data_IF_548697076265
#
_entry.id   IF_548697076265
#
_cell.length_a   1.000
_cell.length_b   1.000
_cell.length_c   1.000
_cell.angle_alpha   90.00
_cell.angle_beta   90.00
_cell.angle_gamma   90.00
#
_symmetry.space_group_name_H-M   'P 1'
#
loop_
_entity.id
_entity.type
_entity.pdbx_description
1 polymer ?
#
# COMPACT_ATOMS: atom_id res chain seq x y z
N UNK A 1 7.86 8.96 3.30
CA UNK A 1 7.78 8.97 1.98
C UNK A 1 8.85 7.53 1.72
N UNK A 2 8.88 6.81 3.00
CA UNK A 2 8.89 5.14 3.10
C UNK A 2 7.80 4.44 2.17
N UNK A 3 6.66 4.70 1.98
CA UNK A 3 5.43 4.36 1.68
C UNK A 3 5.44 3.49 0.25
N UNK A 4 6.05 3.81 -0.60
CA UNK A 4 6.28 3.59 -1.81
C UNK A 4 7.27 3.10 -2.81
N UNK A 5 8.05 2.95 -1.65
CA UNK A 5 9.63 2.34 -1.98
C UNK A 5 9.09 1.23 -3.02
N UNK A 6 8.21 0.20 -2.24
CA UNK A 6 8.46 -1.40 -3.10
C UNK A 6 7.90 -0.89 -4.69
N UNK A 7 6.84 -0.28 -4.99
CA UNK A 7 6.34 0.10 -5.85
C UNK A 7 7.29 0.51 -7.09
N UNK A 8 8.33 1.54 -6.60
CA UNK A 8 9.39 1.98 -7.19
C UNK A 8 10.28 0.65 -7.51
N UNK A 9 10.73 -0.07 -6.47
CA UNK A 9 11.69 -0.97 -7.21
C UNK A 9 11.33 -2.31 -7.35
N UNK A 10 9.95 -2.39 -8.07
CA UNK A 10 9.52 -3.13 -8.03
C UNK A 10 9.31 -3.10 -9.71
N UNK A 11 9.04 -1.67 -10.36
CA UNK A 11 8.91 -1.07 -11.57
C UNK A 11 10.02 -1.27 -12.16
N UNK A 12 10.98 -0.58 -11.11
CA UNK A 12 12.52 -0.43 -12.01
C UNK A 12 12.94 -1.66 -12.59
N UNK A 13 12.80 -2.86 -11.52
CA UNK A 13 13.33 -4.21 -11.89
C UNK A 13 12.16 -5.03 -13.09
N UNK A 14 10.85 -4.53 -13.31
CA UNK A 14 10.04 -5.16 -14.22
C UNK A 14 10.73 -4.54 -15.52
N UNK A 15 10.74 -3.16 -15.58
CA UNK A 15 10.70 -2.56 -16.99
C UNK A 15 12.76 -2.67 -17.46
N UNK A 16 13.57 -3.25 -15.97
CA UNK A 16 14.91 -3.33 -16.17
C UNK A 16 14.71 -5.04 -17.20
N UNK A 17 14.75 -5.75 -16.23
CA UNK A 17 14.07 -6.78 -17.06
C UNK A 17 14.10 -7.29 -18.23
N UNK A 18 12.52 -6.45 -18.68
CA UNK A 18 11.75 -6.00 -19.90
C UNK A 18 12.94 -6.43 -21.13
N UNK A 19 13.65 -5.18 -20.82
CA UNK A 19 15.02 -4.68 -21.45
C UNK A 19 15.78 -5.38 -21.66
N UNK A 20 16.71 -6.08 -20.43
CA UNK A 20 17.94 -7.09 -20.92
C UNK A 20 17.13 -8.31 -21.31
N UNK A 21 15.93 -8.66 -21.42
CA UNK A 21 15.64 -9.89 -22.43
C UNK A 21 15.06 -9.53 -23.64
N UNK A 22 15.62 -7.82 -24.19
CA UNK A 22 14.95 -7.25 -25.75
C UNK A 22 13.25 -7.96 -26.11
N UNK A 23 12.96 -7.41 -25.10
CA UNK A 23 11.75 -7.44 -25.01
C UNK A 23 11.02 -5.88 -25.53
N UNK A 24 11.36 -5.06 -24.94
CA UNK A 24 11.13 -3.39 -25.16
C UNK A 24 12.74 -3.18 -25.49
N UNK A 25 12.67 -2.01 -26.29
CA UNK A 25 13.82 -1.38 -26.65
C UNK A 25 14.35 -0.15 -25.93
N UNK A 26 15.63 0.27 -25.37
CA UNK A 26 16.06 1.49 -24.95
C UNK A 26 14.71 2.44 -24.70
N UNK A 27 14.38 3.11 -26.02
CA UNK A 27 13.20 4.75 -25.88
C UNK A 27 12.35 4.24 -25.54
N UNK A 28 11.84 2.77 -24.73
CA UNK A 28 10.79 2.39 -24.42
C UNK A 28 11.04 2.04 -22.78
N UNK A 29 11.95 2.41 -22.19
CA UNK A 29 12.12 1.95 -21.25
C UNK A 29 11.74 2.90 -20.10
N UNK A 30 10.34 2.83 -19.51
CA UNK A 30 9.11 4.10 -19.40
C UNK A 30 9.58 3.86 -17.65
N UNK A 31 9.71 5.43 -16.79
CA UNK A 31 9.56 5.51 -15.14
C UNK A 31 8.23 5.98 -14.84
N UNK A 32 7.27 6.06 -14.75
CA UNK A 32 6.42 6.41 -14.44
C UNK A 32 5.71 7.00 -13.43
N UNK A 33 6.15 5.63 -12.43
CA UNK A 33 6.64 5.72 -11.25
C UNK A 33 7.65 6.87 -10.37
N UNK A 34 8.53 7.20 -11.53
CA UNK A 34 9.54 7.98 -10.75
C UNK A 34 9.33 9.23 -10.77
N UNK A 35 8.30 9.93 -12.07
CA UNK A 35 7.64 11.15 -13.02
C UNK A 35 7.27 11.75 -11.71
N UNK A 36 5.82 11.07 -11.12
CA UNK A 36 4.90 11.09 -9.96
C UNK A 36 5.09 11.47 -8.78
N UNK A 37 6.37 10.62 -8.38
CA UNK A 37 6.59 11.14 -6.93
C UNK A 37 7.98 12.22 -6.78
N UNK A 38 8.42 13.03 -7.63
CA UNK A 38 9.27 14.17 -7.66
C UNK A 38 10.50 13.67 -7.21
N UNK A 39 10.88 12.42 -7.47
CA UNK A 39 11.91 11.46 -6.61
C UNK A 39 13.58 11.59 -7.64
N UNK A 40 14.41 12.33 -7.26
CA UNK A 40 15.59 12.39 -7.97
C UNK A 40 16.16 10.72 -8.06
N UNK A 41 16.48 10.87 -8.99
CA UNK A 41 17.18 8.75 -8.88
C UNK A 41 18.92 9.25 -8.74
N UNK A 42 19.44 9.00 -7.57
CA UNK A 42 21.04 8.76 -7.66
C UNK A 42 21.98 7.59 -7.15
N UNK A 43 22.70 7.12 -8.00
CA UNK A 43 23.80 6.07 -7.96
C UNK A 43 25.02 7.09 -7.60
N UNK A 44 25.47 6.82 -6.13
CA UNK A 44 26.68 7.30 -5.56
C UNK A 44 28.17 6.11 -5.89
N UNK A 45 29.05 6.17 -5.61
CA UNK A 45 29.99 5.33 -5.45
C UNK A 45 30.39 5.49 -4.10
N UNK A 46 30.55 4.30 -3.28
CA UNK A 46 30.91 4.02 -1.55
C UNK A 46 32.28 4.61 -1.22
N UNK A 47 33.37 4.39 -2.56
CA UNK A 47 34.68 4.61 -1.84
C UNK A 47 34.89 6.35 -1.78
N UNK A 48 34.69 7.18 -3.12
CA UNK A 48 35.00 8.07 -3.33
C UNK A 48 34.04 9.36 -2.92
N UNK A 49 32.44 8.96 -3.03
CA UNK A 49 31.03 9.63 -2.70
C UNK A 49 30.87 10.29 -4.31
N UNK A 50 31.60 10.00 -5.23
CA UNK A 50 31.35 10.58 -6.59
C UNK A 50 29.78 10.10 -6.99
N UNK A 51 29.55 11.10 -8.10
CA UNK A 51 28.24 10.97 -8.86
C UNK A 51 28.28 9.90 -9.80
N UNK A 52 28.00 8.55 -9.44
CA UNK A 52 27.70 7.40 -11.13
C UNK A 52 27.25 7.97 -11.83
N UNK A 53 25.59 7.53 -11.83
CA UNK A 53 24.25 7.42 -12.38
C UNK A 53 23.47 8.80 -11.94
N UNK A 54 22.91 9.64 -12.83
CA UNK A 54 22.17 10.87 -12.17
C UNK A 54 20.38 10.45 -12.52
N UNK A 55 20.51 9.10 -13.44
CA UNK A 55 19.23 8.51 -14.63
C UNK A 55 19.42 6.75 -14.22
N UNK A 56 17.85 6.82 -14.04
CA UNK A 56 17.52 5.08 -14.24
C UNK A 56 18.18 4.62 -15.44
N UNK A 57 17.93 4.72 -16.92
CA UNK A 57 18.38 4.82 -17.88
C UNK A 57 19.70 4.62 -18.23
N UNK A 58 20.63 5.74 -17.30
CA UNK A 58 22.05 5.51 -17.64
C UNK A 58 22.48 4.11 -16.86
N UNK A 59 21.96 3.94 -15.63
CA UNK A 59 22.39 2.93 -15.25
C UNK A 59 21.83 1.21 -16.02
N UNK A 60 20.45 1.56 -16.30
CA UNK A 60 20.18 0.32 -16.67
C UNK A 60 21.04 -0.03 -18.19
N UNK A 61 21.22 1.05 -18.93
CA UNK A 61 22.40 1.03 -20.39
C UNK A 61 23.67 0.64 -20.19
N UNK A 62 24.40 1.04 -18.79
CA UNK A 62 25.86 1.27 -18.58
C UNK A 62 25.53 -0.30 -18.23
N UNK A 63 24.99 -0.79 -17.19
CA UNK A 63 24.79 -1.98 -16.74
C UNK A 63 24.90 -3.44 -17.65
N UNK A 64 24.02 -2.76 -18.81
CA UNK A 64 23.87 -3.88 -19.66
C UNK A 64 24.87 -3.80 -21.08
N UNK A 65 25.97 -2.98 -21.10
CA UNK A 65 27.32 -2.86 -21.94
C UNK A 65 28.69 -3.65 -20.96
N UNK A 66 27.95 -3.72 -19.77
CA UNK A 66 28.95 -4.49 -18.60
C UNK A 66 28.54 -5.77 -18.83
N UNK A 67 27.70 -6.10 -19.86
CA UNK A 67 27.07 -7.51 -19.84
C UNK A 67 26.14 -8.54 -19.07
N UNK A 68 25.30 -6.97 -18.25
CA UNK A 68 24.07 -7.54 -17.19
C UNK A 68 23.05 -8.21 -18.11
N UNK A 69 22.38 -9.18 -18.05
CA UNK A 69 21.37 -9.92 -18.65
C UNK A 69 19.93 -10.61 -17.98
N UNK A 70 19.90 -10.09 -16.57
CA UNK A 70 18.94 -10.61 -16.16
C UNK A 70 19.18 -9.41 -14.70
N UNK A 71 17.89 -9.50 -14.06
CA UNK A 71 17.40 -8.63 -12.53
C UNK A 71 16.96 -9.43 -11.95
N UNK A 72 16.74 -9.07 -10.44
CA UNK A 72 16.21 -9.86 -9.64
C UNK A 72 15.91 -9.14 -8.01
N UNK A 73 15.03 -9.05 -7.49
CA UNK A 73 14.63 -8.75 -6.18
C UNK A 73 15.38 -9.37 -5.07
N UNK A 74 15.64 -9.32 -3.85
CA UNK A 74 16.30 -10.10 -2.68
C UNK A 74 15.70 -8.77 -1.68
N UNK A 75 15.58 -9.70 -0.66
CA UNK A 75 15.29 -9.34 0.87
C UNK A 75 16.69 -8.56 1.35
N UNK A 76 16.84 -7.47 1.69
CA UNK A 76 18.34 -6.82 2.60
C UNK A 76 19.35 -7.65 3.41
N UNK A 77 18.11 -8.10 4.66
CA UNK A 77 18.69 -8.95 5.49
C UNK A 77 19.15 -10.32 5.01
N UNK A 78 18.82 -11.04 3.80
CA UNK A 78 18.91 -11.74 3.02
C UNK A 78 20.64 -12.10 2.93
N UNK A 79 20.95 -10.61 2.21
CA UNK A 79 22.33 -10.35 1.29
C UNK A 79 23.36 -9.68 2.33
N UNK A 80 22.86 -8.97 3.33
CA UNK A 80 23.14 -8.43 4.26
C UNK A 80 23.14 -8.08 5.25
N UNK A 81 23.18 -9.58 6.31
CA UNK A 81 22.76 -10.00 7.91
C UNK A 81 23.31 -8.68 8.69
N UNK A 82 24.85 -8.56 8.92
CA UNK A 82 25.92 -8.03 9.34
C UNK A 82 26.22 -6.47 9.19
N UNK A 83 24.98 -5.89 7.55
CA UNK A 83 25.41 -4.55 7.08
C UNK A 83 25.34 -3.40 8.67
N UNK A 84 26.81 -2.71 8.50
CA UNK A 84 26.77 -1.51 9.29
C UNK A 84 26.22 -0.58 8.92
N UNK A 85 25.27 0.50 9.98
CA UNK A 85 24.72 1.55 9.56
C UNK A 85 25.84 2.62 8.56
N UNK A 86 26.98 2.58 9.38
CA UNK A 86 27.31 4.05 8.29
C UNK A 86 28.49 3.33 8.24
N UNK A 87 28.80 3.96 6.78
CA UNK A 87 29.99 3.15 6.22
C UNK A 87 30.49 4.71 5.39
N UNK A 88 31.85 4.77 5.38
CA UNK A 88 32.41 5.88 4.72
C UNK A 88 31.93 7.82 5.00
N UNK A 89 31.32 7.97 4.45
CA UNK A 89 30.23 9.07 4.19
C UNK A 89 28.62 9.00 4.15
N UNK A 90 28.29 7.63 4.77
CA UNK A 90 26.76 7.55 4.25
C UNK A 90 26.23 6.80 5.42
N UNK A 91 25.03 6.84 5.47
CA UNK A 91 24.06 6.32 6.33
C UNK A 91 22.95 5.46 5.73
N UNK A 92 23.00 3.93 5.74
CA UNK A 92 22.17 3.31 5.20
C UNK A 92 21.12 2.71 5.25
N UNK A 93 19.88 2.85 4.62
CA UNK A 93 19.06 1.55 5.55
C UNK A 93 19.17 0.10 6.02
N UNK A 94 19.14 -0.05 7.29
CA UNK A 94 19.55 -1.48 7.37
C UNK A 94 18.25 -2.75 7.95
N UNK A 95 16.92 -1.75 7.77
CA UNK A 95 15.64 -2.44 7.89
C UNK A 95 15.84 -3.33 6.57
N UNK A 96 14.80 -4.67 6.81
CA UNK A 96 14.60 -4.93 5.76
C UNK A 96 13.84 -4.31 4.46
N UNK A 97 14.18 -4.46 3.37
CA UNK A 97 13.56 -3.71 2.12
C UNK A 97 14.21 -4.69 1.22
N UNK A 98 13.38 -4.87 0.14
CA UNK A 98 14.07 -5.65 -1.25
C UNK A 98 14.68 -4.56 -2.19
N UNK A 99 15.83 -5.15 -2.84
CA UNK A 99 17.26 -5.47 -3.26
C UNK A 99 17.30 -5.71 -4.25
N UNK A 100 17.62 -4.23 -5.46
CA UNK A 100 17.66 -4.61 -6.60
C UNK A 100 19.08 -5.75 -7.15
N UNK A 101 18.63 -6.64 -7.67
CA UNK A 101 20.72 -6.85 -8.15
C UNK A 101 20.49 -7.47 -9.50
N UNK A 102 21.46 -6.81 -10.32
CA UNK A 102 21.95 -6.56 -11.43
C UNK A 102 22.40 -8.34 -11.72
N UNK A 103 22.32 -9.39 -12.59
CA UNK A 103 23.22 -10.63 -12.76
C UNK A 103 23.83 -9.86 -13.86
N UNK A 104 25.67 -10.41 -13.73
CA UNK A 104 26.31 -10.05 -15.06
C UNK A 104 26.96 -11.10 -14.53
N UNK A 105 27.73 -11.79 -16.23
CA UNK A 105 28.21 -12.90 -16.02
C UNK A 105 29.58 -12.98 -15.65
N UNK A 106 29.95 -12.42 -14.70
CA UNK A 106 31.21 -12.53 -13.56
C UNK A 106 30.96 -12.22 -12.18
N UNK A 107 29.64 -11.47 -12.15
CA UNK A 107 29.48 -11.20 -10.78
C UNK A 107 28.38 -10.86 -11.10
N UNK A 108 27.57 -10.45 -9.45
CA UNK A 108 26.43 -9.88 -9.18
C UNK A 108 26.18 -8.51 -8.13
N UNK A 109 25.37 -7.96 -8.72
CA UNK A 109 25.95 -6.08 -8.03
C UNK A 109 24.29 -6.07 -8.08
N UNK A 110 24.49 -5.45 -6.26
CA UNK A 110 23.38 -4.93 -5.74
C UNK A 110 23.11 -3.79 -5.42
N UNK A 111 22.04 -2.89 -5.75
CA UNK A 111 21.67 -1.85 -5.81
C UNK A 111 21.11 -1.23 -4.30
N UNK A 112 22.32 -1.05 -3.20
CA UNK A 112 21.45 -0.63 -1.84
C UNK A 112 21.03 0.69 -2.00
N UNK A 113 20.16 0.91 -1.05
CA UNK A 113 19.57 1.97 -0.85
C UNK A 113 20.51 2.90 0.69
N UNK A 114 20.97 4.32 0.15
CA UNK A 114 21.43 5.04 1.40
C UNK A 114 20.54 5.87 1.85
N UNK A 115 20.07 6.24 3.16
CA UNK A 115 19.31 7.34 3.67
C UNK A 115 19.40 8.45 4.21
N UNK A 116 20.71 8.38 3.98
CA UNK A 116 21.15 10.22 3.73
C UNK A 116 22.82 10.20 3.75
N UNK A 117 23.09 11.05 2.77
CA UNK A 117 24.83 11.37 3.11
C UNK A 117 25.13 12.15 4.44
N UNK A 118 26.23 11.53 4.85
CA UNK A 118 27.03 12.44 6.29
C UNK A 118 27.75 13.67 5.70
N UNK A 119 26.99 14.62 5.45
CA UNK A 119 27.25 15.67 5.54
C UNK A 119 27.61 16.71 6.55
N UNK A 120 28.71 17.55 6.39
CA UNK A 120 28.81 18.01 8.05
C UNK A 120 27.99 19.17 8.17
N UNK A 121 26.99 19.79 8.61
CA UNK A 121 26.43 21.06 8.96
C UNK A 121 26.82 22.25 8.63
N UNK A 122 26.77 22.79 6.71
CA UNK A 122 27.51 23.96 7.18
C UNK A 122 26.45 25.02 7.82
N UNK A 123 27.13 25.15 9.13
CA UNK A 123 26.60 26.56 9.25
C UNK A 123 26.99 27.92 8.65
N UNK A 124 25.49 28.84 8.10
CA UNK A 124 25.38 29.50 7.74
C UNK A 124 26.71 30.83 8.01
N UNK A 125 27.37 31.00 7.82
CA UNK A 125 28.00 31.92 8.31
C UNK A 125 27.73 33.78 7.72
N UNK A 126 26.20 34.04 7.88
CA UNK A 126 25.96 35.36 7.71
C UNK A 126 25.81 35.89 5.92
N UNK A 127 26.03 35.57 5.38
CA UNK A 127 26.75 35.87 3.63
C UNK A 127 26.09 34.89 2.93
N UNK A 128 24.44 35.32 1.89
CA UNK A 128 24.49 34.29 1.12
C UNK A 128 24.90 34.65 0.03
N UNK A 129 26.19 34.73 -0.28
CA UNK A 129 26.98 34.95 -1.51
C UNK A 129 28.17 34.25 -1.23
N UNK A 130 28.65 33.75 -0.22
CA UNK A 130 29.21 32.53 -0.08
C UNK A 130 28.53 31.56 -0.30
N UNK A 131 28.96 30.87 -1.59
CA UNK A 131 28.42 29.66 -1.83
C UNK A 131 29.56 28.97 -2.15
N UNK A 132 29.85 27.98 -0.83
CA UNK A 132 30.26 27.02 -0.16
C UNK A 132 30.49 25.77 -1.85
N UNK A 133 31.48 25.54 -2.68
CA UNK A 133 31.25 24.22 -3.28
C UNK A 133 30.96 23.20 -3.36
N UNK A 134 30.48 21.95 -4.33
CA UNK A 134 29.81 20.89 -4.28
C UNK A 134 29.13 19.62 -3.32
N UNK A 135 29.40 20.41 -1.81
CA UNK A 135 28.52 19.43 -0.77
C UNK A 135 27.49 20.14 -0.64
N UNK A 136 26.41 20.08 -1.90
CA UNK A 136 25.20 20.46 -1.83
C UNK A 136 24.40 19.50 -0.44
N UNK A 137 24.17 20.67 0.61
CA UNK A 137 23.04 19.59 0.73
C UNK A 137 21.60 19.19 0.70
N UNK A 138 21.96 17.54 0.51
CA UNK A 138 21.32 16.84 0.42
C UNK A 138 20.18 16.19 1.39
N UNK A 139 19.88 17.27 2.08
CA UNK A 139 18.74 17.37 3.28
C UNK A 139 17.86 17.74 2.85
N UNK A 140 17.21 16.47 2.89
CA UNK A 140 15.31 16.28 3.46
C UNK A 140 15.02 16.96 2.12
N UNK A 141 14.03 15.89 1.89
CA UNK A 141 13.15 15.12 0.60
C UNK A 141 13.45 15.18 -0.51
N UNK A 142 13.03 14.08 -1.29
CA UNK A 142 12.92 13.99 -2.90
C UNK A 142 14.43 13.67 -3.74
N UNK A 143 15.08 12.64 -2.65
CA UNK A 143 16.03 11.74 -3.37
C UNK A 143 16.36 10.78 -3.29
N UNK A 144 15.88 9.51 -4.82
CA UNK A 144 15.97 8.28 -4.00
C UNK A 144 17.73 8.16 -4.47
N UNK A 145 18.46 7.86 -3.37
CA UNK A 145 19.83 7.72 -3.18
C UNK A 145 20.49 6.57 -2.83
N UNK A 146 21.24 5.82 -3.84
CA UNK A 146 21.85 4.58 -3.82
C UNK A 146 23.08 4.45 -3.90
N UNK A 147 23.58 3.00 -3.92
CA UNK A 147 25.09 2.64 -4.08
C UNK A 147 24.85 1.31 -4.99
N UNK A 148 26.22 1.13 -5.64
CA UNK A 148 26.32 -0.48 -6.20
C UNK A 148 26.81 -1.23 -5.04
N UNK A 149 26.79 -2.21 -5.20
CA UNK A 149 27.84 -3.19 -3.99
C UNK A 149 27.98 -4.61 -5.13
N UNK A 150 29.00 -5.26 -5.68
CA UNK A 150 29.06 -6.34 -5.83
C UNK A 150 29.16 -7.56 -5.19
N UNK A 151 28.49 -8.72 -5.29
CA UNK A 151 27.96 -9.87 -4.35
C UNK A 151 29.16 -10.53 -4.12
N UNK A 152 29.13 -10.91 -3.11
CA UNK A 152 30.77 -11.89 -2.54
C UNK A 152 29.59 -13.39 -2.87
N UNK A 153 30.88 -14.69 -2.66
CA UNK A 153 30.50 -15.75 -2.94
C UNK A 153 29.60 -16.75 -2.00
N UNK A 154 29.28 -16.14 -0.96
CA UNK A 154 28.49 -16.18 0.25
C UNK A 154 26.94 -15.53 0.05
N UNK A 155 26.77 -14.37 -0.63
CA UNK A 155 25.89 -13.89 -0.88
C UNK A 155 25.13 -14.51 -2.50
N UNK A 156 26.20 -14.67 -3.18
CA UNK A 156 25.42 -15.43 -4.58
C UNK A 156 25.25 -16.68 -4.11
N UNK A 157 25.92 -17.56 -3.29
CA UNK A 157 24.88 -18.80 -2.71
C UNK A 157 23.21 -18.32 -2.36
N UNK A 158 23.25 -17.73 -1.17
CA UNK A 158 21.76 -17.43 -0.63
C UNK A 158 21.00 -16.97 -1.82
N UNK A 159 21.02 -16.10 -3.10
CA UNK A 159 20.39 -15.79 -4.07
C UNK A 159 19.67 -17.19 -4.92
N UNK A 160 20.62 -18.27 -5.10
CA UNK A 160 20.52 -19.55 -5.41
C UNK A 160 19.44 -19.95 -4.33
N UNK A 161 19.61 -20.21 -3.64
CA UNK A 161 18.47 -20.51 -2.58
C UNK A 161 17.60 -20.11 -2.63
N UNK A 162 17.17 -18.33 -2.55
CA UNK A 162 15.93 -18.04 -2.68
C UNK A 162 15.05 -18.02 -3.98
N UNK A 163 15.76 -18.27 -5.01
CA UNK A 163 15.47 -18.96 -6.38
C UNK A 163 14.71 -20.41 -6.37
N UNK A 164 15.43 -21.24 -5.25
CA UNK A 164 15.01 -22.14 -5.21
C UNK A 164 13.14 -22.64 -5.18
N UNK A 165 12.61 -23.53 -5.70
CA UNK A 165 10.68 -23.48 -6.21
C UNK A 165 10.15 -22.97 -5.32
N UNK A 166 9.61 -21.92 -5.54
CA UNK A 166 8.05 -21.02 -5.06
C UNK A 166 6.58 -22.05 -5.30
N UNK A 167 6.38 -22.30 -4.59
CA UNK A 167 4.79 -23.17 -4.69
C UNK A 167 3.60 -21.76 -4.45
N UNK A 168 3.29 -21.19 -5.48
CA UNK A 168 2.10 -19.83 -4.92
C UNK A 168 1.06 -20.20 -4.69
N UNK A 169 0.37 -21.14 -4.72
CA UNK A 169 -0.49 -21.96 -4.15
C UNK A 169 -0.41 -22.10 -2.54
N UNK A 170 0.74 -22.58 -2.49
CA UNK A 170 0.77 -23.04 -0.90
C UNK A 170 1.43 -21.71 -0.66
N UNK A 171 2.17 -20.99 -0.82
CA UNK A 171 2.46 -19.67 -0.48
C UNK A 171 1.35 -18.70 0.11
N UNK A 172 0.37 -18.66 -0.71
CA UNK A 172 -1.16 -18.38 -0.58
C UNK A 172 -2.06 -19.04 0.79
N UNK A 173 -2.18 -20.46 0.57
CA UNK A 173 -2.28 -20.90 1.53
C UNK A 173 -2.11 -20.56 3.35
N UNK A 174 -0.71 -20.94 3.56
CA UNK A 174 0.06 -20.35 4.24
C UNK A 174 0.12 -18.84 4.73
N UNK A 175 0.09 -18.28 3.99
CA UNK A 175 -0.13 -16.83 4.34
C UNK A 175 -1.60 -16.61 4.77
N UNK A 176 -2.51 -16.79 4.01
CA UNK A 176 -3.75 -16.37 4.64
C UNK A 176 -3.96 -16.83 5.91
N UNK A 177 -3.54 -18.76 6.57
CA UNK A 177 -3.60 -19.27 7.85
C UNK A 177 -2.40 -18.15 8.39
N UNK A 178 -1.69 -17.14 8.05
CA UNK A 178 -1.24 -16.40 8.93
C UNK A 178 -1.56 -14.86 9.35
N UNK A 179 -2.09 -14.75 8.37
CA UNK A 179 -2.90 -12.97 8.32
C UNK A 179 -3.96 -13.99 9.52
N UNK A 180 -4.88 -15.11 9.62
CA UNK A 180 -6.23 -15.39 9.94
C UNK A 180 -5.98 -15.77 11.39
N UNK A 181 -4.59 -16.29 11.72
CA UNK A 181 -4.27 -16.90 13.11
C UNK A 181 -4.10 -15.56 14.34
N UNK A 182 -4.01 -14.40 13.91
CA UNK A 182 -3.31 -13.37 14.49
C UNK A 182 -4.83 -12.34 15.12
N UNK A 183 -4.89 -12.42 16.34
CA UNK A 183 -6.14 -11.36 17.00
C UNK A 183 -6.01 -10.09 16.48
N UNK A 184 -5.18 -9.28 15.88
CA UNK A 184 -5.26 -7.96 15.85
C UNK A 184 -6.28 -7.86 14.59
N UNK A 185 -7.37 -8.46 14.64
CA UNK A 185 -8.13 -8.08 13.54
C UNK A 185 -9.33 -7.37 13.44
N UNK A 186 -9.84 -6.36 12.88
CA UNK A 186 -10.82 -5.70 13.09
C UNK A 186 -12.00 -5.67 11.57
N UNK A 187 -13.23 -5.59 11.79
CA UNK A 187 -14.55 -5.82 11.00
C UNK A 187 -14.03 -6.82 9.69
N UNK A 188 -14.97 -7.45 9.28
CA UNK A 188 -14.84 -7.58 8.13
C UNK A 188 -13.76 -8.80 7.53
N UNK A 189 -13.72 -10.43 7.54
CA UNK A 189 -13.00 -11.14 7.42
C UNK A 189 -12.40 -10.37 5.54
N UNK A 190 -11.39 -10.25 5.34
CA UNK A 190 -11.03 -9.84 3.53
C UNK A 190 -11.76 -10.54 2.86
N UNK A 191 -12.46 -9.72 2.16
CA UNK A 191 -13.07 -10.49 0.91
C UNK A 191 -11.89 -10.25 -0.34
N UNK A 192 -11.50 -12.13 -0.63
CA UNK A 192 -10.40 -11.80 -1.52
C UNK A 192 -11.00 -11.01 -2.93
N UNK A 193 -10.10 -10.22 -3.41
CA UNK A 193 -10.47 -9.52 -4.63
C UNK A 193 -9.20 -9.80 -5.32
N UNK A 194 -9.50 -11.06 -5.89
CA UNK A 194 -8.03 -11.52 -6.75
C UNK A 194 -8.58 -10.47 -7.64
N UNK A 195 -6.78 -9.80 -8.24
CA UNK A 195 -6.41 -9.50 -9.24
C UNK A 195 -5.30 -10.41 -10.17
N UNK A 196 -5.59 -9.57 -11.34
CA UNK A 196 -4.93 -9.99 -12.70
C UNK A 196 -3.35 -9.07 -12.79
N UNK A 197 -3.39 -7.57 -12.48
CA UNK A 197 -2.53 -6.77 -12.65
C UNK A 197 -2.53 -5.97 -10.78
N UNK A 198 -1.05 -5.20 -11.16
CA UNK A 198 -0.90 -4.46 -10.01
C UNK A 198 -0.76 -3.18 -10.57
N UNK A 199 -1.29 -1.83 -9.46
CA UNK A 199 -1.65 -0.73 -10.16
C UNK A 199 -0.49 0.51 -9.25
N UNK A 200 0.36 0.86 -9.62
CA UNK A 200 1.10 1.38 -8.55
C UNK A 200 1.28 2.99 -8.25
N UNK A 201 0.00 3.38 -8.79
CA UNK A 201 -0.20 4.86 -7.68
C UNK A 201 -1.97 4.30 -8.25
N UNK A 202 -2.84 4.15 -7.35
CA UNK A 202 -4.51 4.39 -7.58
C UNK A 202 -4.27 6.04 -6.77
N UNK A 203 -4.57 7.06 -8.04
CA UNK A 203 -5.01 8.23 -6.99
C UNK A 203 -6.48 8.62 -8.39
N UNK A 204 -7.53 7.83 -7.30
CA UNK A 204 -8.65 8.17 -8.05
C UNK A 204 -9.38 9.43 -8.43
N UNK A 205 -8.29 10.14 -7.97
CA UNK A 205 -8.97 11.75 -7.58
C UNK A 205 -8.01 12.78 -9.12
N UNK A 206 -6.90 11.74 -9.56
CA UNK A 206 -6.24 12.02 -10.52
C UNK A 206 -6.77 11.37 -11.98
N UNK A 207 -8.11 10.20 -11.77
CA UNK A 207 -8.39 10.03 -13.06
C UNK A 207 -7.23 8.74 -14.14
N UNK A 208 -6.12 8.64 -13.06
CA UNK A 208 -4.94 7.93 -13.95
C UNK A 208 -4.04 6.57 -13.07
N UNK A 209 -4.54 5.60 -13.58
CA UNK A 209 -3.92 4.51 -12.56
C UNK A 209 -2.88 3.70 -13.69
N UNK A 210 -1.53 3.71 -12.76
CA UNK A 210 -0.24 3.04 -13.75
C UNK A 210 -0.34 1.53 -13.19
N UNK A 211 -0.74 0.75 -14.29
CA UNK A 211 -0.47 -0.68 -14.29
C UNK A 211 0.92 -1.05 -14.34
N UNK A 212 1.13 -1.92 -13.83
CA UNK A 212 2.10 -2.52 -13.89
C UNK A 212 2.52 -3.05 -15.17
N UNK A 213 1.94 -4.20 -15.66
CA UNK A 213 1.74 -4.44 -16.83
C UNK A 213 0.68 -3.59 -17.92
N UNK A 214 1.50 -3.51 -19.00
CA UNK A 214 0.30 -2.63 -19.73
C UNK A 214 -0.23 -3.46 -20.13
N UNK A 215 -0.58 -4.58 -20.74
CA UNK A 215 -1.26 -5.52 -21.07
C UNK A 215 -1.49 -6.96 -20.56
N UNK A 216 -2.41 -7.06 -19.48
CA UNK A 216 -2.19 -8.05 -18.20
C UNK A 216 -2.92 -9.29 -18.61
N UNK A 217 -2.67 -10.10 -18.23
CA UNK A 217 -3.56 -11.73 -18.33
C UNK A 217 -4.73 -11.41 -17.79
N UNK A 218 -5.60 -12.50 -18.89
CA UNK A 218 -7.41 -12.24 -18.50
C UNK A 218 -7.66 -13.33 -17.25
N UNK A 219 -6.40 -13.80 -16.73
CA UNK A 219 -6.20 -14.77 -15.61
C UNK A 219 -5.89 -14.03 -14.46
N UNK A 220 -6.16 -14.22 -12.96
CA UNK A 220 -6.04 -13.59 -12.03
C UNK A 220 -4.62 -14.29 -11.62
N UNK A 221 -3.93 -13.19 -10.67
CA UNK A 221 -2.69 -13.62 -10.42
C UNK A 221 -2.36 -13.37 -8.73
N UNK A 222 -1.82 -15.08 -8.21
CA UNK A 222 -2.05 -15.14 -6.72
C UNK A 222 -0.68 -14.43 -5.84
N UNK A 223 0.09 -13.47 -6.81
CA UNK A 223 1.22 -12.91 -6.86
C UNK A 223 1.14 -11.48 -5.92
N UNK A 224 0.17 -10.76 -7.16
CA UNK A 224 -0.10 -9.46 -7.30
C UNK A 224 -1.91 -9.39 -6.24
N UNK A 225 -2.82 -10.56 -5.80
CA UNK A 225 -3.65 -10.33 -5.06
C UNK A 225 -2.88 -10.54 -3.47
N UNK A 226 -2.16 -11.26 -3.37
CA UNK A 226 -1.19 -11.07 -1.81
C UNK A 226 -0.70 -9.85 -1.82
N UNK A 227 -0.36 -9.27 -2.50
CA UNK A 227 0.33 -7.86 -2.47
C UNK A 227 -0.75 -7.00 -2.04
N UNK A 228 -1.57 -7.28 -2.96
CA UNK A 228 -2.81 -6.11 -2.23
C UNK A 228 -3.44 -5.96 -0.65
N UNK A 229 -3.60 -7.41 -0.59
CA UNK A 229 -3.96 -7.64 0.79
C UNK A 229 -3.03 -7.57 1.82
N UNK A 230 -1.88 -7.84 1.86
CA UNK A 230 -0.78 -7.06 2.55
C UNK A 230 -0.52 -5.70 2.26
N UNK A 231 -1.08 -5.20 1.75
CA UNK A 231 -1.28 -3.49 1.89
C UNK A 231 -2.23 -3.38 2.24
N UNK A 232 -3.51 -3.77 2.06
CA UNK A 232 -4.55 -3.33 2.76
C UNK A 232 -4.37 -3.94 4.34
N UNK A 233 -3.79 -4.85 4.67
CA UNK A 233 -3.42 -5.45 5.98
C UNK A 233 -3.03 -4.55 6.87
N UNK A 234 -1.41 -4.20 6.11
CA UNK A 234 -0.70 -3.13 6.83
C UNK A 234 -1.25 -1.32 7.13
N UNK A 235 -2.20 -1.36 6.07
CA UNK A 235 -3.27 -0.19 6.54
C UNK A 235 -3.69 -0.27 7.89
N UNK A 236 -4.44 -1.44 7.75
CA UNK A 236 -5.54 -2.01 9.11
C UNK A 236 -4.67 -1.80 9.94
N UNK A 237 -3.19 -2.56 10.31
CA UNK A 237 -2.36 -2.41 11.23
C UNK A 237 -2.47 -1.41 11.60
N UNK A 238 -1.69 -0.19 11.16
CA UNK A 238 -1.14 1.25 11.30
C UNK A 238 -3.05 2.34 11.77
N UNK A 239 -4.21 1.63 11.15
CA UNK A 239 -5.56 2.40 11.95
C UNK A 239 -5.44 1.54 13.10
N UNK A 240 -5.18 0.48 13.49
CA UNK A 240 -5.04 -0.66 14.73
C UNK A 240 -4.51 0.37 15.88
N UNK A 241 -3.02 0.22 15.88
CA UNK A 241 -2.24 1.14 16.65
C UNK A 241 -2.50 3.06 16.54
N UNK A 242 -3.31 3.57 15.49
CA UNK A 242 -4.02 4.97 15.61
C UNK A 242 -4.42 5.60 16.81
N UNK A 243 -3.33 6.74 17.36
CA UNK A 243 -3.66 7.09 18.57
C UNK A 243 -5.49 7.90 18.62
N UNK A 244 -6.28 8.14 17.69
CA UNK A 244 -7.13 8.41 17.22
C UNK A 244 -8.86 7.06 17.50
N UNK A 245 -7.90 5.99 16.94
CA UNK A 245 -9.14 4.82 16.72
C UNK A 245 -9.33 4.69 18.51
N UNK A 246 -10.43 5.05 19.24
CA UNK A 246 -10.69 4.48 20.26
C UNK A 246 -11.52 3.54 20.58
N UNK A 247 -11.84 3.41 19.20
CA UNK A 247 -12.29 1.81 18.82
C UNK A 247 -11.95 0.29 19.12
N UNK A 248 -10.31 0.91 19.04
CA UNK A 248 -9.00 -0.40 19.21
C UNK A 248 -9.12 -0.97 20.33
N UNK A 249 -8.71 -2.10 21.05
CA UNK A 249 -8.33 -2.69 21.99
C UNK A 249 -6.82 -2.49 22.07
N UNK A 250 -6.08 -1.80 20.79
CA UNK A 250 -4.92 -1.30 21.40
C UNK A 250 -4.56 -0.33 22.27
N UNK A 251 -5.86 0.97 22.84
CA UNK A 251 -5.17 1.51 23.55
C UNK A 251 -5.42 1.21 24.94
N UNK A 252 -5.91 -0.28 25.00
CA UNK A 252 -6.29 -0.76 26.55
C UNK A 252 -4.82 -1.99 26.98
N UNK A 253 -3.96 -1.89 25.42
CA UNK A 253 -3.08 -3.26 25.93
C UNK A 253 -2.16 -2.73 26.83
N UNK A 254 -1.68 -4.09 27.71
CA UNK A 254 -0.65 -3.95 28.68
C UNK A 254 0.78 -3.75 27.89
N UNK A 255 1.88 -3.84 28.45
CA UNK A 255 3.37 -3.86 27.82
C UNK A 255 3.49 -5.10 26.79
N UNK A 256 3.33 -5.97 27.57
CA UNK A 256 3.55 -7.95 27.16
C UNK A 256 2.45 -7.39 25.38
N UNK A 257 1.03 -6.88 25.63
CA UNK A 257 0.42 -7.13 24.49
C UNK A 257 1.02 -5.87 23.13
N UNK A 258 1.37 -5.33 23.60
CA UNK A 258 2.41 -4.03 22.61
C UNK A 258 3.36 -4.92 22.10
N UNK A 259 4.00 -5.62 23.10
CA UNK A 259 5.51 -5.83 22.77
C UNK A 259 5.03 -7.18 20.85
N UNK A 260 3.84 -8.30 21.75
CA UNK A 260 3.30 -9.32 21.16
C UNK A 260 2.74 -8.30 19.58
N UNK A 261 2.10 -7.50 19.67
CA UNK A 261 1.41 -6.59 18.11
C UNK A 261 2.99 -6.17 17.96
N UNK A 262 3.97 -5.73 18.72
CA UNK A 262 5.34 -4.88 17.60
C UNK A 262 5.75 -6.12 16.71
N UNK A 263 6.01 -7.76 17.39
CA UNK A 263 6.31 -8.48 16.62
C UNK A 263 5.84 -8.95 16.01
N UNK A 264 4.34 -9.34 16.11
CA UNK A 264 3.72 -9.50 14.79
C UNK A 264 3.63 -8.44 13.78
N UNK A 265 3.69 -7.25 13.81
CA UNK A 265 3.98 -5.92 12.74
C UNK A 265 5.09 -6.16 11.86
N UNK A 266 6.11 -6.75 12.98
CA UNK A 266 7.72 -6.75 12.31
C UNK A 266 7.23 -7.98 11.36
N UNK A 267 6.77 -9.02 11.81
CA UNK A 267 6.70 -10.51 10.79
C UNK A 267 6.00 -10.21 9.73
N UNK A 268 4.67 -9.48 9.76
CA UNK A 268 4.32 -8.89 8.60
C UNK A 268 5.08 -8.17 7.72
N UNK A 269 5.91 -7.59 8.45
CA UNK A 269 6.65 -6.70 7.40
C UNK A 269 7.93 -7.15 6.22
N UNK A 270 8.50 -8.29 6.97
CA UNK A 270 9.53 -9.37 7.04
C UNK A 270 9.03 -9.74 5.70
N UNK A 271 7.56 -10.66 5.83
CA UNK A 271 6.66 -11.72 4.46
C UNK A 271 6.51 -10.70 3.47
N UNK A 272 6.28 -9.56 3.71
CA UNK A 272 5.68 -8.99 2.95
C UNK A 272 7.16 -8.17 1.77
N UNK A 273 8.37 -8.09 2.55
CA UNK A 273 9.48 -8.12 1.98
C UNK A 273 9.56 -9.10 0.91
N UNK A 274 9.37 -10.65 1.46
CA UNK A 274 9.75 -11.42 0.63
C UNK A 274 8.64 -12.00 -0.72
N UNK A 275 7.27 -11.21 -0.12
CA UNK A 275 6.56 -11.77 -0.98
C UNK A 275 6.57 -10.68 -2.09
N UNK A 276 7.25 -9.37 -2.52
CA UNK A 276 7.83 -8.94 -3.28
C UNK A 276 8.91 -8.81 -4.13
N UNK A 277 9.58 -9.40 -3.43
CA UNK A 277 11.09 -10.10 -4.13
C UNK A 277 10.23 -11.03 -4.78
N UNK A 278 9.66 -12.47 -4.34
CA UNK A 278 9.07 -13.30 -4.83
C UNK A 278 8.22 -13.13 -6.33
N UNK A 279 7.65 -12.21 -6.33
CA UNK A 279 6.09 -11.56 -7.30
C UNK A 279 7.37 -11.13 -8.49
N UNK A 280 8.56 -10.02 -8.24
CA UNK A 280 9.52 -9.45 -9.23
C UNK A 280 9.58 -10.60 -9.97
N UNK A 281 10.28 -11.66 -8.83
CA UNK A 281 11.27 -12.36 -9.63
C UNK A 281 10.27 -13.84 -10.42
N UNK A 282 9.18 -14.03 -10.26
CA UNK A 282 8.43 -14.98 -10.71
C UNK A 282 6.59 -14.87 -11.07
N UNK A 283 6.13 -13.67 -10.76
CA UNK A 283 5.01 -13.64 -10.88
C UNK A 283 4.63 -14.49 -12.14
N UNK A 284 4.78 -14.52 -13.38
CA UNK A 284 4.33 -15.22 -14.80
C UNK A 284 4.11 -16.45 -14.13
N UNK A 285 4.47 -16.97 -12.45
CA UNK A 285 3.96 -18.39 -12.78
C UNK A 285 2.81 -18.81 -11.61
N UNK A 286 2.21 -16.81 -10.98
CA UNK A 286 1.23 -17.29 -10.05
C UNK A 286 0.22 -17.07 -10.78
N UNK A 287 0.06 -17.09 -12.20
CA UNK A 287 -1.83 -17.11 -12.73
C UNK A 287 -2.31 -18.21 -12.75
N UNK A 288 -3.38 -18.40 -12.35
CA UNK A 288 -4.00 -19.44 -11.72
C UNK A 288 -5.50 -19.09 -12.59
N UNK A 289 -6.24 -20.48 -12.81
CA UNK A 289 -7.05 -20.82 -13.63
C UNK A 289 -8.10 -20.81 -12.75
N UNK A 290 -9.36 -20.53 -13.43
CA UNK A 290 -10.88 -19.85 -12.80
C UNK A 290 -11.57 -21.24 -11.45
N UNK A 291 -10.85 -22.48 -12.32
CA UNK A 291 -10.84 -23.80 -11.02
C UNK A 291 -10.48 -23.33 -10.10
N UNK A 292 -9.35 -23.32 -10.09
CA UNK A 292 -7.97 -22.78 -8.58
C UNK A 292 -9.03 -21.72 -7.77
N UNK A 293 -9.06 -21.02 -8.37
CA UNK A 293 -9.67 -19.71 -7.96
C UNK A 293 -11.02 -19.97 -7.35
N UNK A 294 -11.62 -20.66 -7.72
CA UNK A 294 -13.54 -21.06 -7.02
C UNK A 294 -13.01 -22.41 -6.23
N UNK A 295 -11.90 -22.93 -5.94
CA UNK A 295 -11.67 -23.66 -5.28
C UNK A 295 -10.54 -22.85 -3.97
N UNK A 296 -10.06 -22.05 -3.80
CA UNK A 296 -9.97 -21.05 -2.72
C UNK A 296 -10.50 -20.21 -2.21
N UNK A 297 -11.78 -19.94 -3.30
CA UNK A 297 -12.47 -19.02 -2.50
C UNK A 297 -13.26 -20.27 -1.55
N UNK A 298 -13.83 -21.24 -1.98
CA UNK A 298 -14.73 -21.99 -0.91
C UNK A 298 -13.86 -22.64 0.19
N UNK A 299 -12.62 -22.57 0.14
CA UNK A 299 -11.55 -22.57 1.06
C UNK A 299 -11.83 -21.72 2.44
N UNK A 300 -11.65 -20.17 1.41
CA UNK A 300 -12.08 -19.31 2.79
C UNK A 300 -13.84 -19.00 2.87
N UNK A 301 -14.38 -19.41 2.62
CA UNK A 301 -15.59 -19.30 2.90
C UNK A 301 -16.02 -20.44 4.27
N UNK A 302 -15.39 -21.45 3.92
CA UNK A 302 -15.78 -22.65 4.86
C UNK A 302 -14.89 -21.97 6.54
N UNK A 303 -13.52 -21.63 6.22
CA UNK A 303 -13.03 -21.37 7.28
C UNK A 303 -13.88 -20.10 7.76
N UNK A 304 -14.22 -19.10 7.22
CA UNK A 304 -14.87 -18.00 7.90
C UNK A 304 -16.04 -18.87 8.98
N UNK A 305 -16.84 -20.21 8.32
CA UNK A 305 -17.92 -20.71 9.33
C UNK A 305 -17.41 -21.17 10.46
N UNK A 306 -15.79 -22.11 10.26
CA UNK A 306 -15.23 -22.89 11.44
C UNK A 306 -14.80 -21.85 12.49
N UNK A 307 -14.50 -20.74 12.05
CA UNK A 307 -13.89 -19.58 13.33
C UNK A 307 -14.79 -18.88 14.06
N UNK A 308 -15.86 -19.24 13.95
CA UNK A 308 -16.99 -18.69 15.02
C UNK A 308 -17.13 -17.25 14.49
N UNK A 309 -16.14 -16.48 13.83
CA UNK A 309 -16.30 -14.92 12.99
C UNK A 309 -17.30 -14.82 12.27
N UNK A 310 -18.55 -14.89 12.76
CA UNK A 310 -19.84 -14.14 13.00
C UNK A 310 -19.57 -12.76 12.10
N UNK A 311 -20.36 -12.42 10.92
CA UNK A 311 -20.23 -11.22 10.34
C UNK A 311 -20.55 -10.17 11.02
N UNK A 312 -20.00 -8.88 11.46
CA UNK A 312 -20.28 -8.19 12.65
C UNK A 312 -21.60 -7.17 12.39
N UNK A 313 -22.51 -8.02 11.10
CA UNK A 313 -23.59 -7.61 11.23
C UNK A 313 -24.55 -8.61 11.70
N UNK A 314 -24.22 -9.18 12.71
CA UNK A 314 -25.45 -9.61 13.59
C UNK A 314 -25.62 -8.62 14.76
N UNK A 315 -26.50 -7.34 14.34
CA UNK A 315 -27.15 -6.57 15.14
C UNK A 315 -27.96 -8.14 15.93
N UNK A 316 -27.22 -7.79 17.25
CA UNK A 316 -27.59 -8.81 18.68
C UNK A 316 -29.08 -9.51 17.91
N UNK A 317 -29.15 -10.67 17.12
CA UNK A 317 -30.56 -11.34 17.34
C UNK A 317 -31.08 -11.57 19.02
N UNK A 318 -31.70 -10.33 19.56
CA UNK A 318 -32.80 -10.40 20.18
C UNK A 318 -34.07 -11.05 19.14
N UNK A 319 -34.01 -11.98 19.54
CA UNK A 319 -34.98 -13.38 18.65
C UNK A 319 -36.23 -12.38 18.23
N UNK A 320 -36.31 -12.75 17.25
CA UNK A 320 -37.52 -11.78 15.91
C UNK A 320 -38.36 -12.08 16.69
N UNK A 321 -39.46 -11.51 17.52
CA UNK A 321 -40.86 -12.00 18.05
C UNK A 321 -41.34 -12.53 16.13
N UNK A 322 -41.94 -13.38 15.94
CA UNK A 322 -42.82 -13.84 14.74
C UNK A 322 -43.50 -12.53 14.02
N UNK A 323 -43.60 -11.80 13.27
CA UNK A 323 -43.83 -10.83 12.53
C UNK A 323 -45.37 -10.90 13.33
N UNK A 324 -45.98 -9.89 14.64
CA UNK A 324 -47.27 -9.90 15.06
C UNK A 324 -47.98 -9.45 14.02
N UNK A 325 -49.24 -10.03 13.08
CA UNK A 325 -50.20 -9.81 12.40
C UNK A 325 -50.67 -8.43 13.28
N UNK A 326 -50.30 -6.91 12.81
CA UNK A 326 -50.79 -5.98 13.75
C UNK A 326 -52.24 -6.19 13.35
N UNK A 327 -53.10 -6.07 14.54
CA UNK A 327 -54.32 -6.31 14.28
C UNK A 327 -54.80 -4.90 14.33
N UNK A 328 -55.90 -4.91 13.17
CA UNK A 328 -56.44 -3.50 12.85
C UNK A 328 -56.30 -2.31 13.92
N UNK A 329 -56.94 -2.84 14.92
CA UNK A 329 -57.01 -1.66 16.20
C UNK A 329 -55.44 -0.79 16.73
N UNK A 330 -54.11 -1.61 16.79
CA UNK A 330 -53.13 -1.66 16.72
C UNK A 330 -52.72 -0.23 15.84
N UNK A 331 -52.95 -0.64 14.67
CA UNK A 331 -52.59 0.20 13.64
C UNK A 331 -52.88 1.44 13.60
N UNK A 332 -54.47 1.77 14.07
CA UNK A 332 -55.32 2.69 14.37
C UNK A 332 -54.80 3.65 15.42
N UNK A 333 -54.31 3.24 16.70
CA UNK A 333 -54.15 3.98 17.40
C UNK A 333 -52.55 4.39 17.10
N UNK A 334 -51.66 3.59 16.44
CA UNK A 334 -50.54 4.27 16.29
C UNK A 334 -50.88 5.02 15.12
N UNK A 335 -51.66 5.16 13.96
CA UNK A 335 -51.68 6.29 13.12
C UNK A 335 -52.50 7.61 13.91
N UNK A 336 -53.39 7.40 15.26
CA UNK A 336 -53.89 8.64 15.92
C UNK A 336 -52.70 9.27 16.54
N UNK A 337 -51.69 8.44 16.93
CA UNK A 337 -50.79 9.36 17.24
C UNK A 337 -49.52 9.62 17.30
N UNK A 338 -49.54 9.24 15.91
CA UNK A 338 -48.24 10.19 14.51
C UNK A 338 -49.36 11.29 14.32
N UNK A 339 -50.60 11.28 14.17
CA UNK A 339 -51.40 12.36 13.95
C UNK A 339 -51.45 13.19 15.10
N UNK A 340 -51.19 13.04 15.69
CA UNK A 340 -51.65 13.93 17.41
C UNK A 340 -50.00 14.54 16.93
N UNK A 341 -49.07 13.93 17.11
CA UNK A 341 -47.67 14.30 16.92
C UNK A 341 -47.66 15.92 15.96
N UNK A 342 -47.99 15.15 14.88
CA UNK A 342 -48.06 15.89 13.50
C UNK A 342 -48.69 17.22 13.43
N UNK A 343 -49.81 17.23 14.46
CA UNK A 343 -50.84 18.30 14.85
C UNK A 343 -50.15 19.40 15.88
N UNK A 344 -49.40 18.72 16.47
CA UNK A 344 -48.62 19.41 17.47
C UNK A 344 -47.46 20.15 17.09
N UNK A 345 -46.38 19.15 16.26
CA UNK A 345 -45.83 20.33 15.58
C UNK A 345 -46.01 21.20 14.68
N UNK A 346 -47.18 21.01 13.46
CA UNK A 346 -47.67 21.68 12.68
C UNK A 346 -48.40 23.56 13.90
N UNK A 347 -48.94 23.05 14.94
CA UNK A 347 -49.11 24.09 16.04
C UNK A 347 -48.40 24.89 16.59
N UNK A 348 -46.84 24.10 16.71
CA UNK A 348 -45.81 24.88 17.14
C UNK A 348 -45.23 25.46 16.49
N UNK A 349 -44.99 25.05 14.69
CA UNK A 349 -44.49 25.85 13.57
C UNK A 349 -45.47 26.89 13.59
N UNK A 350 -46.68 26.82 13.52
CA UNK A 350 -47.91 28.06 13.54
C UNK A 350 -47.86 29.32 14.78
N UNK A 351 -47.92 28.70 15.51
CA UNK A 351 -47.01 29.88 16.61
C UNK A 351 -45.58 30.60 16.84
N UNK A 352 -44.78 30.21 16.69
CA UNK A 352 -43.33 30.18 15.93
C UNK A 352 -43.54 31.27 14.71
N UNK A 353 -44.26 31.15 13.58
CA UNK A 353 -44.12 31.85 12.44
C UNK A 353 -45.24 33.12 13.05
N UNK A 354 -46.49 32.78 13.60
CA UNK A 354 -47.52 34.09 14.08
C UNK A 354 -46.18 35.00 15.66
N UNK A 355 -45.56 34.59 16.05
CA UNK A 355 -44.77 35.48 16.88
C UNK A 355 -43.37 36.39 16.62
N UNK A 356 -43.05 35.57 15.34
CA UNK A 356 -41.62 36.04 14.71
C UNK A 356 -42.17 36.52 13.03
N UNK A 357 -42.59 37.72 12.88
CA UNK A 357 -42.83 38.11 11.37
C UNK A 357 -41.91 37.99 10.52
N UNK A 358 -40.64 37.82 11.07
CA UNK A 358 -38.82 37.60 10.30
C UNK A 358 -39.02 35.98 9.57
N UNK A 359 -39.62 35.64 10.46
CA UNK A 359 -40.31 33.87 10.03
C UNK A 359 -40.95 33.66 8.55
N UNK A 360 -42.46 34.74 8.74
CA UNK A 360 -42.96 34.93 7.21
C UNK A 360 -42.65 35.56 6.44
N UNK A 361 -41.31 36.51 6.52
CA UNK A 361 -40.74 36.95 5.41
C UNK A 361 -39.32 35.69 4.49
N UNK A 362 -38.94 34.80 6.04
CA UNK A 362 -38.15 34.04 5.24
C UNK A 362 -38.53 32.75 4.70
N UNK A 363 -39.48 32.65 4.74
CA UNK A 363 -41.01 31.73 4.16
C UNK A 363 -41.05 32.03 3.10
N UNK A 364 -41.58 33.27 2.87
CA UNK A 364 -42.01 33.95 1.77
C UNK A 364 -41.02 34.13 0.58
N UNK A 365 -39.36 34.11 1.00
CA UNK A 365 -38.50 34.41 0.46
C UNK A 365 -37.69 33.15 -0.55
N UNK A 366 -37.84 32.13 0.09
CA UNK A 366 -37.37 30.64 0.05
C UNK A 366 -38.23 29.88 -0.90
N UNK A 367 -39.76 30.23 -0.47
CA UNK A 367 -40.57 29.60 -1.99
C UNK A 367 -40.28 30.75 -2.89
N UNK A 368 -40.03 31.84 -2.71
CA UNK A 368 -40.12 32.79 -4.39
C UNK A 368 -38.44 32.13 -4.90
N UNK A 369 -37.13 31.73 -4.07
CA UNK A 369 -36.22 31.46 -4.86
C UNK A 369 -36.77 30.20 -5.47
N UNK A 370 -37.06 29.04 -4.44
CA UNK A 370 -37.37 27.91 -5.46
C UNK A 370 -38.57 27.68 -6.68
N UNK A 371 -39.23 28.40 -6.39
CA UNK A 371 -39.80 29.14 -7.99
C UNK A 371 -39.17 29.27 -8.85
N UNK A 372 -38.19 30.59 -8.68
CA UNK A 372 -37.62 31.30 -9.61
C UNK A 372 -36.54 30.01 -10.18
N UNK A 373 -35.98 29.42 -9.52
CA UNK A 373 -35.16 27.88 -9.68
C UNK A 373 -35.71 26.92 -10.62
N UNK A 374 -37.19 26.59 -10.06
CA UNK A 374 -37.46 25.69 -11.07
C UNK A 374 -37.90 26.49 -12.85
N UNK A 375 -38.44 27.49 -12.54
CA UNK A 375 -38.50 28.46 -13.60
C UNK A 375 -37.13 28.73 -14.55
N UNK A 376 -36.19 29.13 -14.26
CA UNK A 376 -34.65 29.58 -14.43
C UNK A 376 -34.25 27.90 -15.08
N UNK A 377 -34.40 26.84 -15.04
CA UNK A 377 -34.19 25.71 -15.25
C UNK A 377 -34.92 25.35 -16.68
N UNK A 378 -36.00 26.07 -16.87
CA UNK A 378 -36.70 25.78 -18.45
C UNK A 378 -36.13 27.28 -19.13
#
# INVERSE_FOLDING_TARGET
>A
MTENYWKFILGLQHNAQQFFKGLISYHAVRHHWSIRNHDIFMVRDLDDCSLIYDSIDTLIFDLFHQGAYDCSLYPFTLLFPEFEKTQSKFLFEINNYPVLVFNLRHTNIALIKIEREIVKDIQPIGDPREFWGTLSTQDEWNYMLFSLIPLNLEQNKKIRIFNSGLNWENLYKETQEFIRSAPYQFYGTYDISFTNNLHLYPHEEEGCTFPLLENPSSQNNLAFTLLQQFEALKINLRGFKHPRNEMSEYQNFDLEEINKFNVYEESIGQQFVQLICHTANSYQASYISVKTQNELEKEIILSKKESGLQDSSVIENTTSPEPETISGWRALTTLLIVLAILLIILYGLFLLVQKYEFAKFLLIITTILSVLIIIGRK
#
